data_IF_478465552354
#
_entry.id   IF_478465552354
#
_cell.length_a   1.000
_cell.length_b   1.000
_cell.length_c   1.000
_cell.angle_alpha   90.00
_cell.angle_beta   90.00
_cell.angle_gamma   90.00
#
_symmetry.space_group_name_H-M   'P 1'
#
loop_
_entity.id
_entity.type
_entity.pdbx_description
1 polymer ?
#
# COMPACT_ATOMS: atom_id res chain seq x y z
N UNK A 1 -67.01 43.18 -63.08
CA UNK A 1 -67.34 41.84 -63.47
C UNK A 1 -66.69 40.86 -63.40
N UNK A 2 -66.97 39.90 -62.72
CA UNK A 2 -66.15 38.82 -61.92
C UNK A 2 -65.25 38.63 -61.90
N UNK A 3 -64.25 38.57 -60.91
CA UNK A 3 -63.09 37.66 -60.52
C UNK A 3 -64.23 36.12 -60.33
N UNK A 4 -63.25 35.57 -61.03
CA UNK A 4 -63.82 33.89 -61.22
C UNK A 4 -63.15 33.11 -60.29
N UNK A 5 -63.95 33.14 -58.93
CA UNK A 5 -63.49 32.06 -57.83
C UNK A 5 -63.54 30.56 -58.29
N UNK A 6 -62.54 30.25 -58.50
CA UNK A 6 -62.19 29.09 -58.99
C UNK A 6 -61.91 27.84 -57.39
N UNK A 7 -63.04 27.53 -57.03
CA UNK A 7 -62.93 26.34 -55.91
C UNK A 7 -62.54 25.31 -56.55
N UNK A 8 -61.35 24.82 -55.84
CA UNK A 8 -61.00 23.17 -55.89
C UNK A 8 -60.60 22.42 -54.63
N UNK A 9 -61.93 21.88 -54.23
CA UNK A 9 -61.37 21.64 -52.86
C UNK A 9 -60.78 19.74 -52.98
N UNK A 10 -60.26 19.28 -51.95
CA UNK A 10 -59.48 17.70 -51.64
C UNK A 10 -58.49 17.79 -52.34
N UNK A 11 -57.06 17.19 -51.66
CA UNK A 11 -57.05 16.26 -50.36
C UNK A 11 -55.34 16.56 -50.00
N UNK A 12 -55.93 16.96 -48.32
CA UNK A 12 -55.01 16.76 -48.07
C UNK A 12 -54.48 15.72 -47.24
N UNK A 13 -53.71 14.98 -48.11
CA UNK A 13 -52.72 13.10 -47.42
C UNK A 13 -51.41 13.29 -47.91
N UNK A 14 -50.70 13.90 -47.73
CA UNK A 14 -49.23 14.33 -48.41
C UNK A 14 -48.18 14.45 -46.89
N UNK A 15 -48.80 15.60 -45.97
CA UNK A 15 -47.47 15.91 -45.32
C UNK A 15 -47.52 15.16 -44.04
N UNK A 16 -48.69 14.58 -43.45
CA UNK A 16 -48.35 13.84 -41.99
C UNK A 16 -47.63 12.74 -41.66
N UNK A 17 -47.33 11.92 -43.15
CA UNK A 17 -46.31 11.41 -43.10
C UNK A 17 -44.63 11.74 -42.72
N UNK A 18 -44.39 12.75 -43.81
CA UNK A 18 -43.14 13.44 -43.99
C UNK A 18 -42.70 13.99 -42.66
N UNK A 19 -43.80 15.06 -41.57
CA UNK A 19 -43.55 15.40 -40.45
C UNK A 19 -43.37 14.46 -39.37
N UNK A 20 -44.33 13.16 -39.34
CA UNK A 20 -43.69 11.91 -38.35
C UNK A 20 -42.98 11.22 -38.33
N UNK A 21 -42.07 11.47 -39.80
CA UNK A 21 -40.36 10.99 -40.51
C UNK A 21 -39.90 11.84 -39.90
N UNK A 22 -40.35 13.20 -39.91
CA UNK A 22 -38.69 14.31 -39.51
C UNK A 22 -38.83 14.07 -37.73
N UNK A 23 -39.75 13.90 -37.22
CA UNK A 23 -39.97 13.83 -35.96
C UNK A 23 -39.24 12.56 -35.70
N UNK A 24 -39.75 11.92 -36.01
CA UNK A 24 -38.79 10.18 -35.86
C UNK A 24 -37.33 10.30 -36.39
N UNK A 25 -37.07 10.77 -37.10
CA UNK A 25 -35.55 11.39 -37.13
C UNK A 25 -35.00 11.88 -36.34
N UNK A 26 -35.53 13.28 -35.91
CA UNK A 26 -34.96 13.84 -34.85
C UNK A 26 -34.36 13.53 -33.57
N UNK A 27 -35.84 12.63 -33.28
CA UNK A 27 -35.95 11.35 -31.66
C UNK A 27 -34.97 11.02 -32.08
N UNK A 28 -34.49 10.08 -33.22
CA UNK A 28 -33.27 9.15 -33.13
C UNK A 28 -32.21 9.86 -33.03
N UNK A 29 -31.70 10.78 -33.77
CA UNK A 29 -30.50 11.33 -33.83
C UNK A 29 -30.35 12.68 -32.48
N UNK A 30 -31.58 12.89 -31.93
CA UNK A 30 -31.08 13.24 -30.51
C UNK A 30 -30.94 12.08 -28.94
N UNK A 31 -31.39 10.95 -29.78
CA UNK A 31 -31.55 9.98 -28.65
C UNK A 31 -30.19 9.47 -29.13
N UNK A 32 -29.47 9.30 -30.28
CA UNK A 32 -28.30 8.94 -30.39
C UNK A 32 -27.09 10.19 -29.87
N UNK A 33 -27.00 11.31 -29.78
CA UNK A 33 -26.40 12.39 -29.36
C UNK A 33 -26.89 11.81 -27.59
N UNK A 34 -27.67 11.98 -27.18
CA UNK A 34 -27.44 11.76 -25.43
C UNK A 34 -27.02 10.84 -25.29
N UNK A 35 -27.10 9.26 -25.87
CA UNK A 35 -26.72 7.98 -25.98
C UNK A 35 -24.81 8.50 -25.92
N UNK A 36 -23.94 8.96 -26.64
CA UNK A 36 -22.67 9.73 -27.31
C UNK A 36 -22.48 10.12 -25.81
N UNK A 37 -22.91 11.57 -25.12
CA UNK A 37 -22.85 12.57 -24.34
C UNK A 37 -23.03 11.55 -23.05
N UNK A 38 -23.90 11.04 -22.74
CA UNK A 38 -23.64 9.44 -21.26
C UNK A 38 -22.44 8.81 -21.72
N UNK A 39 -22.11 8.52 -22.82
CA UNK A 39 -20.98 7.25 -23.38
C UNK A 39 -20.10 8.23 -22.76
N UNK A 40 -19.62 9.27 -23.11
CA UNK A 40 -18.55 9.94 -23.33
C UNK A 40 -18.11 10.23 -21.61
N UNK A 41 -19.34 11.06 -20.98
CA UNK A 41 -19.05 11.38 -19.64
C UNK A 41 -18.53 10.15 -18.35
N UNK A 42 -19.14 8.55 -18.82
CA UNK A 42 -18.86 7.64 -18.09
C UNK A 42 -17.39 7.19 -18.16
N UNK A 43 -17.15 7.41 -19.31
CA UNK A 43 -15.61 7.31 -19.72
C UNK A 43 -14.33 7.86 -19.00
N UNK A 44 -15.40 9.32 -18.80
CA UNK A 44 -14.15 10.54 -18.52
C UNK A 44 -14.17 10.27 -16.70
N UNK A 45 -15.62 9.72 -16.61
CA UNK A 45 -15.69 9.44 -14.50
C UNK A 45 -14.56 8.36 -14.71
N UNK A 46 -14.70 7.08 -14.96
CA UNK A 46 -14.52 5.90 -15.24
C UNK A 46 -12.86 6.41 -14.49
N UNK A 47 -12.32 7.08 -15.65
CA UNK A 47 -11.09 7.57 -16.15
C UNK A 47 -10.02 8.17 -15.02
N UNK A 48 -11.01 9.19 -14.41
CA UNK A 48 -10.88 9.99 -13.28
C UNK A 48 -10.60 9.16 -12.21
N UNK A 49 -11.75 8.21 -12.10
CA UNK A 49 -11.50 7.41 -10.80
C UNK A 49 -10.24 6.05 -11.19
N UNK A 50 -9.99 5.96 -12.28
CA UNK A 50 -8.99 4.60 -12.46
C UNK A 50 -7.87 5.27 -12.06
N UNK A 51 -7.36 6.57 -12.14
CA UNK A 51 -6.08 7.59 -11.91
C UNK A 51 -5.86 7.69 -10.64
N UNK A 52 -7.10 8.28 -9.80
CA UNK A 52 -7.09 8.55 -8.91
C UNK A 52 -6.44 6.72 -8.01
N UNK A 53 -7.16 6.00 -8.25
CA UNK A 53 -7.09 5.00 -7.82
C UNK A 53 -5.24 3.95 -7.67
N UNK A 54 -5.05 4.46 -8.92
CA UNK A 54 -3.78 4.28 -9.19
C UNK A 54 -2.36 4.97 -8.72
N UNK A 55 -2.56 6.38 -8.03
CA UNK A 55 -2.22 7.29 -7.09
C UNK A 55 -1.97 6.60 -5.47
N UNK A 56 -3.10 6.46 -5.54
CA UNK A 56 -3.59 6.43 -4.14
C UNK A 56 -2.88 4.66 -3.94
N UNK A 57 -2.99 3.72 -4.54
CA UNK A 57 -2.09 2.53 -4.38
C UNK A 57 -0.56 2.90 -4.73
N UNK A 58 -0.28 4.01 -5.31
CA UNK A 58 1.37 3.92 -5.81
C UNK A 58 1.74 4.98 -4.29
N UNK A 59 0.74 5.96 -3.63
CA UNK A 59 1.44 6.17 -2.36
C UNK A 59 1.18 5.25 -0.95
N UNK A 60 0.44 4.49 -1.18
CA UNK A 60 0.65 3.47 -0.10
C UNK A 60 1.45 2.33 -0.19
N UNK A 61 1.92 2.02 -1.45
CA UNK A 61 3.25 1.13 -1.69
C UNK A 61 4.18 1.85 -1.23
N UNK A 62 4.50 3.13 -1.70
CA UNK A 62 5.35 3.85 -1.49
C UNK A 62 5.52 3.89 0.66
N UNK A 63 4.90 4.08 0.82
CA UNK A 63 4.48 4.44 2.69
C UNK A 63 5.46 3.03 2.75
N UNK A 64 4.64 1.94 2.05
CA UNK A 64 4.55 0.48 2.88
C UNK A 64 6.67 0.29 2.95
N UNK A 65 7.04 0.64 1.79
CA UNK A 65 8.44 0.41 1.36
C UNK A 65 9.52 1.25 1.94
N UNK A 66 9.13 2.81 2.31
CA UNK A 66 9.48 3.32 3.31
C UNK A 66 9.57 2.63 4.72
N UNK A 67 8.34 1.99 5.46
CA UNK A 67 8.34 1.47 6.50
C UNK A 67 9.04 0.47 6.44
N UNK A 68 9.00 -0.45 5.68
CA UNK A 68 9.71 -1.48 5.52
C UNK A 68 10.97 -1.09 5.52
N UNK A 69 11.81 -0.77 5.08
CA UNK A 69 13.19 0.01 4.66
C UNK A 69 13.82 0.59 6.41
N UNK A 70 12.40 1.61 6.70
CA UNK A 70 12.97 2.13 8.35
C UNK A 70 13.39 1.04 9.04
N UNK A 71 12.10 -0.46 9.32
CA UNK A 71 12.19 -1.06 10.22
C UNK A 71 13.49 -2.09 10.15
N UNK A 72 13.68 -2.43 8.42
CA UNK A 72 15.08 -2.81 8.19
C UNK A 72 16.45 -2.49 8.90
N UNK A 73 16.60 -1.37 8.73
CA UNK A 73 17.75 -1.04 9.28
C UNK A 73 17.75 -1.37 10.36
N UNK A 74 16.71 -1.08 11.28
CA UNK A 74 16.68 -0.76 13.12
C UNK A 74 16.80 -2.20 13.40
N UNK A 75 15.85 -3.53 13.04
CA UNK A 75 15.80 -4.67 13.27
C UNK A 75 16.41 -5.69 12.45
N UNK A 76 16.57 -5.42 11.36
CA UNK A 76 17.52 -6.46 10.39
C UNK A 76 16.67 -6.91 9.24
N UNK A 77 17.18 -7.98 8.37
CA UNK A 77 16.03 -8.43 7.22
C UNK A 77 16.62 -9.52 7.28
N UNK A 78 15.90 -10.37 6.22
CA UNK A 78 16.29 -11.64 5.54
C UNK A 78 16.87 -11.83 4.20
N UNK A 79 18.50 -12.07 4.73
CA UNK A 79 19.14 -12.48 3.31
C UNK A 79 18.88 -13.89 2.83
N UNK A 80 18.89 -13.82 1.48
CA UNK A 80 18.87 -14.73 0.31
C UNK A 80 19.82 -15.48 0.10
N UNK A 81 20.33 -16.67 -0.17
CA UNK A 81 21.67 -16.95 -0.82
C UNK A 81 21.07 -18.06 -1.42
N UNK A 82 21.26 -18.10 -2.85
CA UNK A 82 21.08 -19.29 -3.92
C UNK A 82 22.44 -19.29 -4.56
N UNK A 83 22.14 -20.85 -4.32
CA UNK A 83 23.66 -21.86 -4.75
C UNK A 83 22.86 -23.14 -5.48
N UNK A 84 22.52 -22.79 -7.08
CA UNK A 84 22.16 -23.53 -8.10
C UNK A 84 20.76 -23.81 -7.51
N UNK A 85 20.30 -25.04 -6.91
CA UNK A 85 18.67 -25.68 -7.08
C UNK A 85 18.76 -25.28 -5.28
N UNK A 86 19.23 -24.98 -4.55
CA UNK A 86 19.22 -24.61 -2.94
C UNK A 86 19.20 -23.20 -2.68
N UNK A 87 17.95 -22.99 -2.33
CA UNK A 87 18.35 -21.27 -1.11
C UNK A 87 18.45 -21.42 -0.14
N UNK A 88 18.97 -20.59 0.88
CA UNK A 88 19.26 -20.88 2.26
C UNK A 88 18.83 -19.11 2.63
N UNK A 89 17.60 -18.94 3.46
CA UNK A 89 17.72 -17.61 4.25
C UNK A 89 18.31 -17.74 5.63
N UNK A 90 18.89 -16.11 5.71
CA UNK A 90 19.84 -16.30 6.82
C UNK A 90 19.58 -14.97 7.56
N UNK A 91 19.20 -14.49 8.82
CA UNK A 91 18.68 -13.42 9.45
C UNK A 91 20.15 -12.64 9.18
N UNK A 92 20.29 -11.60 8.75
CA UNK A 92 20.68 -10.16 9.19
C UNK A 92 20.56 -9.01 10.21
N UNK A 93 20.56 -9.00 11.40
CA UNK A 93 20.74 -8.23 12.13
C UNK A 93 21.00 -6.79 12.01
N UNK A 94 19.77 -5.81 12.21
CA UNK A 94 19.94 -4.75 12.34
C UNK A 94 20.11 -3.76 13.38
N UNK A 95 20.57 -2.52 13.24
CA UNK A 95 21.46 -1.71 14.14
C UNK A 95 20.86 -1.81 15.81
N UNK A 96 19.69 -1.96 15.88
CA UNK A 96 19.34 -2.29 17.73
C UNK A 96 19.45 -3.36 18.29
N UNK A 97 19.30 -4.77 17.50
CA UNK A 97 19.77 -6.05 17.81
C UNK A 97 21.27 -6.21 17.66
N UNK A 98 22.37 -5.71 16.89
CA UNK A 98 23.32 -5.49 17.35
C UNK A 98 23.97 -4.55 18.66
N UNK A 99 23.38 -3.60 18.85
CA UNK A 99 23.45 -2.64 20.22
C UNK A 99 23.50 -3.62 21.38
N UNK A 100 22.15 -4.57 21.18
CA UNK A 100 21.44 -5.14 22.16
C UNK A 100 22.67 -6.37 23.00
N UNK A 101 23.06 -6.83 21.65
CA UNK A 101 24.09 -7.87 21.60
C UNK A 101 25.79 -7.65 22.08
N UNK A 102 25.97 -6.41 21.76
CA UNK A 102 27.14 -5.40 22.38
C UNK A 102 27.09 -5.81 24.09
N UNK A 103 25.72 -4.65 24.06
CA UNK A 103 25.46 -4.74 25.78
C UNK A 103 26.02 -6.03 26.42
N UNK A 104 24.87 -7.15 25.52
CA UNK A 104 24.75 -8.55 26.26
C UNK A 104 26.15 -9.00 26.80
N UNK A 105 27.20 -9.11 25.45
CA UNK A 105 28.38 -9.56 25.43
C UNK A 105 29.29 -8.93 26.77
N UNK A 106 29.41 -7.21 26.70
CA UNK A 106 29.40 -7.18 28.08
C UNK A 106 29.39 -7.42 28.97
N UNK A 107 27.99 -7.28 29.54
CA UNK A 107 27.49 -7.67 30.58
C UNK A 107 27.91 -9.69 30.96
N UNK A 108 27.96 -10.01 30.52
CA UNK A 108 28.58 -11.60 30.59
C UNK A 108 29.91 -11.36 30.83
N UNK A 109 30.69 -10.71 30.57
CA UNK A 109 31.87 -10.42 30.33
C UNK A 109 32.34 -9.71 31.96
N UNK A 110 31.74 -8.96 32.29
CA UNK A 110 31.29 -8.41 33.70
C UNK A 110 31.22 -9.31 34.33
N UNK A 111 30.10 -10.41 34.44
CA UNK A 111 29.76 -11.23 35.36
C UNK A 111 31.00 -12.27 36.02
N UNK A 112 31.36 -13.11 34.33
CA UNK A 112 32.64 -13.46 34.69
C UNK A 112 33.65 -13.44 35.65
N UNK A 113 34.51 -12.08 35.08
CA UNK A 113 35.42 -11.29 36.10
C UNK A 113 34.47 -10.91 37.82
N UNK A 114 33.26 -10.88 38.23
CA UNK A 114 32.83 -10.75 39.16
C UNK A 114 32.84 -12.20 40.14
N UNK A 115 32.57 -13.04 38.92
CA UNK A 115 32.64 -14.66 39.40
C UNK A 115 34.12 -15.22 40.09
N UNK A 116 35.22 -14.95 38.94
CA UNK A 116 36.18 -14.92 39.26
C UNK A 116 36.81 -14.19 40.68
N UNK A 117 36.30 -12.81 40.59
CA UNK A 117 37.28 -12.52 42.20
C UNK A 117 36.31 -13.18 43.20
N UNK A 118 34.88 -13.41 43.18
CA UNK A 118 34.52 -14.61 43.65
C UNK A 118 34.47 -15.54 44.75
N UNK A 119 35.86 -16.63 43.21
CA UNK A 119 36.84 -17.70 43.76
C UNK A 119 37.70 -17.00 44.24
N UNK A 120 38.35 -16.42 43.61
CA UNK A 120 40.02 -15.84 44.43
C UNK A 120 39.25 -15.09 45.77
N UNK A 121 38.52 -14.34 46.48
CA UNK A 121 38.07 -14.28 47.95
C UNK A 121 37.73 -15.59 48.50
N UNK A 122 37.09 -16.36 48.03
CA UNK A 122 36.86 -17.71 48.72
C UNK A 122 38.18 -18.56 49.14
N UNK A 123 39.67 -18.46 48.04
CA UNK A 123 40.99 -19.01 48.22
C UNK A 123 41.64 -18.27 48.77
N UNK A 124 41.24 -17.16 49.66
CA UNK A 124 42.10 -16.62 50.81
C UNK A 124 41.74 -17.45 51.94
N UNK A 125 42.71 -17.42 52.82
CA UNK A 125 42.67 -18.40 53.85
C UNK A 125 42.22 -17.41 55.25
N UNK A 126 41.14 -17.63 55.12
CA UNK A 126 40.65 -17.04 56.69
C UNK A 126 41.54 -17.06 57.75
N UNK A 127 42.00 -15.63 57.85
CA UNK A 127 42.81 -15.48 58.51
C UNK A 127 42.71 -15.78 59.92
N UNK A 128 43.91 -16.75 60.25
CA UNK A 128 43.85 -17.46 62.04
C UNK A 128 43.76 -16.21 62.66
N UNK A 129 43.08 -16.50 63.75
CA UNK A 129 43.16 -16.21 65.49
C UNK A 129 41.41 -16.08 66.13
N UNK A 130 40.83 -17.22 66.28
CA UNK A 130 39.71 -17.32 67.34
C UNK A 130 40.31 -18.80 67.89
N UNK A 131 40.91 -18.68 68.81
CA UNK A 131 40.78 -20.05 69.70
C UNK A 131 41.95 -19.53 70.89
N UNK A 132 41.31 -18.71 71.59
CA UNK A 132 41.52 -18.35 73.22
C UNK A 132 40.10 -19.14 73.94
N UNK A 133 40.31 -20.79 73.77
CA UNK A 133 39.25 -21.02 75.26
C UNK A 133 39.83 -20.28 76.55
N UNK A 134 39.48 -19.66 76.71
CA UNK A 134 39.19 -18.90 78.43
C UNK A 134 39.92 -20.43 79.33
N UNK A 135 40.75 -20.05 79.92
CA UNK A 135 41.25 -21.35 81.38
C UNK A 135 39.89 -21.43 82.02
#
# INVERSE_FOLDING_TARGET
MRILLVKTGEKKKGNRRLVVAFLALMCKTHCKRLTLIFFSLLIQRTKMLSDLLISVSKAERQEARLKVRQDSLRLGNVGVIRAGTIISETWEDGQTLKDINSHLRHLLEMKEAVERQRKLLKKRPSGSGRNTRLA
#
